data_IF_800690498322
#
_entry.id   IF_800690498322
#
_cell.length_a   1.000
_cell.length_b   1.000
_cell.length_c   1.000
_cell.angle_alpha   90.00
_cell.angle_beta   90.00
_cell.angle_gamma   90.00
#
_symmetry.space_group_name_H-M   'P 1'
#
loop_
_entity.id
_entity.type
_entity.pdbx_description
1 polymer ?
#
# COMPACT_ATOMS: atom_id res chain seq x y z
N UNK A 1 -53.94 26.13 -0.33
CA UNK A 1 -54.69 25.42 0.75
C UNK A 1 -53.91 24.62 1.49
N UNK A 2 -53.38 24.46 2.56
CA UNK A 2 -53.87 23.58 3.69
C UNK A 2 -54.04 22.29 3.57
N UNK A 3 -54.03 21.24 4.50
CA UNK A 3 -53.60 21.19 5.97
C UNK A 3 -52.04 20.19 6.51
N UNK A 4 -51.31 20.77 7.00
CA UNK A 4 -51.33 19.87 8.20
C UNK A 4 -51.43 18.99 8.99
N UNK A 5 -50.30 18.01 9.56
CA UNK A 5 -50.24 17.22 10.73
C UNK A 5 -50.79 16.60 11.12
N UNK A 6 -50.29 15.37 11.44
CA UNK A 6 -51.06 14.32 12.97
C UNK A 6 -49.65 13.52 13.39
N UNK A 7 -50.28 13.82 14.93
CA UNK A 7 -49.00 13.59 15.71
C UNK A 7 -49.88 12.59 16.48
N UNK A 8 -48.85 12.21 17.24
CA UNK A 8 -48.68 10.72 18.54
C UNK A 8 -49.40 8.91 18.11
N UNK A 9 -48.22 8.78 19.78
CA UNK A 9 -48.06 7.10 19.81
C UNK A 9 -46.90 6.80 20.67
N UNK A 10 -46.79 7.25 21.97
CA UNK A 10 -45.49 6.46 22.63
C UNK A 10 -46.30 5.48 23.25
N UNK A 11 -45.50 4.86 23.35
CA UNK A 11 -45.51 3.31 24.38
C UNK A 11 -43.88 2.61 24.72
N UNK A 12 -43.49 2.95 26.16
CA UNK A 12 -42.75 2.54 26.86
C UNK A 12 -42.86 0.80 27.06
N UNK A 13 -41.66 0.77 27.71
CA UNK A 13 -41.02 -0.73 28.00
C UNK A 13 -40.85 -2.02 27.56
N UNK A 14 -39.80 -2.56 27.59
CA UNK A 14 -39.38 -3.28 28.56
C UNK A 14 -37.53 -3.46 29.30
N UNK A 15 -36.56 -3.03 30.23
CA UNK A 15 -35.96 -3.42 30.32
C UNK A 15 -36.13 -5.16 30.77
N UNK A 16 -34.54 -6.22 30.37
CA UNK A 16 -34.34 -7.14 31.43
C UNK A 16 -32.81 -7.06 31.10
N UNK A 17 -32.35 -6.16 32.46
CA UNK A 17 -31.38 -6.48 33.23
C UNK A 17 -30.78 -7.81 33.61
N UNK A 18 -29.74 -8.64 33.06
CA UNK A 18 -29.17 -10.05 34.21
C UNK A 18 -28.01 -9.50 34.81
N UNK A 19 -27.60 -9.47 35.59
CA UNK A 19 -26.51 -9.63 36.69
C UNK A 19 -26.94 -10.42 37.82
N UNK A 20 -25.93 -11.64 37.92
CA UNK A 20 -25.20 -12.26 38.89
C UNK A 20 -24.53 -13.22 38.78
N UNK A 21 -23.40 -13.05 38.71
CA UNK A 21 -22.35 -13.97 39.08
C UNK A 21 -21.11 -13.35 39.78
N UNK A 22 -21.09 -13.72 41.37
CA UNK A 22 -19.99 -12.92 42.24
C UNK A 22 -19.36 -14.53 42.94
N UNK A 23 -18.27 -14.27 42.41
CA UNK A 23 -17.51 -15.13 43.78
C UNK A 23 -16.08 -14.99 43.52
N UNK A 24 -14.95 -14.66 43.68
CA UNK A 24 -14.65 -14.70 45.76
C UNK A 24 -13.57 -15.51 45.69
N UNK A 25 -12.72 -14.88 46.00
CA UNK A 25 -11.61 -15.98 47.36
C UNK A 25 -9.96 -15.64 46.98
N UNK A 26 -9.76 -14.84 47.78
CA UNK A 26 -8.21 -14.48 47.76
C UNK A 26 -7.63 -15.81 48.86
N UNK A 27 -7.08 -16.30 48.71
CA UNK A 27 -5.17 -16.28 49.81
C UNK A 27 -4.26 -17.52 49.05
N UNK A 28 -3.07 -17.01 49.26
CA UNK A 28 -1.65 -17.93 50.19
C UNK A 28 -1.21 -19.06 49.88
N UNK A 29 0.23 -19.16 49.68
CA UNK A 29 1.17 -20.42 50.07
C UNK A 29 0.96 -21.46 49.09
N UNK A 30 2.45 -21.70 48.67
CA UNK A 30 3.44 -22.14 49.30
C UNK A 30 4.54 -22.57 48.36
N UNK A 31 5.67 -22.55 48.54
CA UNK A 31 7.57 -23.16 48.19
C UNK A 31 6.96 -24.20 47.69
N UNK A 32 7.66 -24.86 46.35
CA UNK A 32 8.66 -25.75 46.68
C UNK A 32 9.64 -25.63 45.94
N UNK A 33 10.65 -25.61 46.73
CA UNK A 33 12.51 -25.87 46.45
C UNK A 33 12.91 -26.17 45.60
N UNK A 34 14.31 -25.38 45.73
CA UNK A 34 15.49 -26.14 44.98
C UNK A 34 16.30 -25.98 43.78
N UNK A 35 16.95 -25.90 43.00
CA UNK A 35 18.54 -25.87 43.55
C UNK A 35 19.24 -24.89 42.87
N UNK A 36 19.97 -23.71 43.34
CA UNK A 36 21.24 -23.30 42.89
C UNK A 36 22.28 -24.44 43.22
N UNK A 37 23.37 -23.89 42.34
CA UNK A 37 24.62 -24.81 42.50
C UNK A 37 25.66 -23.48 41.15
N UNK A 38 26.36 -22.32 41.73
CA UNK A 38 27.41 -22.01 41.64
C UNK A 38 28.49 -22.42 41.05
N UNK A 39 29.58 -21.75 40.83
CA UNK A 39 30.90 -21.79 40.70
C UNK A 39 30.99 -22.74 39.20
N UNK A 40 32.44 -22.15 38.59
CA UNK A 40 33.45 -21.20 38.59
C UNK A 40 34.68 -21.44 37.55
N UNK A 41 35.30 -20.51 37.06
CA UNK A 41 36.53 -20.05 36.58
C UNK A 41 37.24 -21.75 35.73
N UNK A 42 38.38 -21.50 34.99
CA UNK A 42 38.86 -20.59 34.24
C UNK A 42 39.78 -21.14 32.64
N UNK A 43 40.13 -21.00 31.80
CA UNK A 43 41.54 -21.07 31.05
C UNK A 43 41.47 -22.46 30.28
N UNK A 44 42.00 -22.69 29.32
CA UNK A 44 43.66 -22.02 28.99
C UNK A 44 43.89 -22.57 27.54
N UNK A 45 44.38 -22.23 26.67
CA UNK A 45 45.25 -21.94 25.34
C UNK A 45 44.88 -22.94 24.34
N UNK A 46 45.32 -22.47 23.30
CA UNK A 46 46.57 -22.31 22.03
C UNK A 46 46.35 -23.27 21.24
N UNK A 47 46.62 -23.24 19.98
CA UNK A 47 47.78 -22.66 18.73
C UNK A 47 47.39 -22.74 17.58
N UNK A 48 48.08 -21.69 16.99
CA UNK A 48 49.04 -21.81 15.62
C UNK A 48 48.43 -22.40 14.50
N UNK A 49 48.74 -22.26 13.04
CA UNK A 49 49.44 -21.14 12.57
C UNK A 49 49.45 -20.99 10.79
N UNK A 50 49.94 -19.86 10.98
CA UNK A 50 50.58 -19.56 9.39
C UNK A 50 50.42 -19.55 8.05
N UNK A 51 50.67 -19.13 7.18
CA UNK A 51 51.18 -19.07 5.85
C UNK A 51 50.51 -17.56 4.56
N UNK A 52 51.49 -16.37 5.20
CA UNK A 52 52.55 -16.81 4.73
C UNK A 52 52.60 -16.09 2.83
N UNK A 53 52.77 -15.15 2.39
CA UNK A 53 53.19 -15.18 1.25
C UNK A 53 52.33 -14.91 -0.21
N UNK A 54 51.79 -13.49 -0.58
CA UNK A 54 52.00 -13.52 -1.77
C UNK A 54 52.13 -11.81 -1.90
N UNK A 55 53.48 -11.49 -2.20
CA UNK A 55 54.26 -11.12 -4.01
C UNK A 55 53.69 -10.18 -4.01
N UNK A 56 54.47 -9.02 -3.82
CA UNK A 56 54.97 -7.73 -4.69
C UNK A 56 55.08 -7.68 -6.00
N UNK A 57 53.99 -7.82 -7.30
CA UNK A 57 54.78 -8.16 -8.49
C UNK A 57 54.17 -6.41 -8.72
N UNK A 58 54.93 -5.54 -9.02
CA UNK A 58 54.67 -4.22 -9.77
C UNK A 58 54.65 -4.58 -11.18
N UNK A 59 53.32 -3.65 -11.69
CA UNK A 59 53.43 -2.90 -13.28
C UNK A 59 53.36 -3.59 -13.85
N UNK A 60 52.56 -3.68 -14.97
CA UNK A 60 52.45 -3.66 -16.18
C UNK A 60 51.02 -3.17 -16.43
N UNK A 61 50.75 -2.69 -17.70
CA UNK A 61 49.62 -2.21 -18.32
C UNK A 61 48.21 -1.28 -18.04
N UNK A 62 48.29 -0.13 -17.81
CA UNK A 62 47.36 0.73 -17.75
C UNK A 62 46.47 0.25 -18.80
N UNK A 63 45.32 -0.36 -19.07
CA UNK A 63 44.46 -0.04 -19.52
C UNK A 63 43.45 0.85 -19.24
N UNK A 64 43.08 2.19 -19.92
CA UNK A 64 42.00 2.45 -19.05
C UNK A 64 40.68 1.62 -19.16
N UNK A 65 40.03 1.41 -18.10
CA UNK A 65 39.10 1.18 -17.56
C UNK A 65 37.87 2.09 -17.91
N UNK A 66 37.54 2.29 -18.81
CA UNK A 66 35.88 2.77 -19.25
C UNK A 66 34.85 2.50 -18.16
N UNK A 67 35.10 4.09 -17.17
CA UNK A 67 33.69 3.27 -16.05
C UNK A 67 33.04 3.01 -16.37
N UNK A 68 32.37 2.19 -15.51
CA UNK A 68 31.06 1.43 -15.86
C UNK A 68 29.82 2.71 -15.47
N UNK A 69 29.05 2.58 -16.81
CA UNK A 69 27.83 3.20 -16.52
C UNK A 69 27.61 3.37 -15.24
N UNK A 70 27.49 4.51 -14.38
CA UNK A 70 26.48 4.42 -13.05
C UNK A 70 25.09 3.90 -13.30
N UNK A 71 25.23 2.12 -12.77
CA UNK A 71 23.73 1.96 -13.39
C UNK A 71 23.39 2.67 -12.05
N UNK A 72 21.98 3.16 -12.37
CA UNK A 72 21.46 4.17 -11.42
C UNK A 72 21.04 2.92 -9.83
N UNK A 73 21.36 3.24 -8.91
CA UNK A 73 21.09 2.39 -8.18
C UNK A 73 19.83 2.18 -7.02
N UNK A 74 18.44 1.59 -7.24
CA UNK A 74 17.54 1.60 -6.63
C UNK A 74 17.31 2.45 -5.69
N UNK A 75 16.42 3.72 -5.75
CA UNK A 75 16.66 4.50 -4.37
C UNK A 75 15.38 3.65 -3.53
N UNK A 76 15.73 3.38 -2.57
CA UNK A 76 15.02 3.44 -1.09
C UNK A 76 14.13 4.38 -0.34
N UNK A 77 13.50 4.92 -0.87
CA UNK A 77 12.19 5.14 -0.07
C UNK A 77 11.78 4.82 0.55
N UNK A 78 11.14 4.83 1.79
CA UNK A 78 10.93 4.57 2.91
C UNK A 78 9.06 5.14 2.63
N UNK A 79 7.90 4.10 2.66
CA UNK A 79 6.78 4.66 2.26
C UNK A 79 6.17 5.37 4.10
N UNK A 80 5.03 6.54 3.25
CA UNK A 80 4.36 7.24 4.32
C UNK A 80 3.64 6.23 5.21
N UNK A 81 3.39 6.08 6.64
CA UNK A 81 2.42 5.44 7.32
C UNK A 81 1.12 6.85 7.18
N UNK A 82 -0.09 6.19 7.82
CA UNK A 82 -1.10 6.79 8.39
C UNK A 82 -1.92 7.87 7.11
N UNK A 83 -1.96 8.76 6.74
CA UNK A 83 -2.98 9.51 5.78
C UNK A 83 -2.24 10.19 4.84
N UNK A 84 -2.43 9.80 3.44
CA UNK A 84 -1.55 10.41 2.37
C UNK A 84 -2.66 11.47 1.61
N UNK A 85 -2.17 12.26 1.40
CA UNK A 85 -2.80 13.45 0.49
C UNK A 85 -1.81 13.31 -1.26
N UNK A 86 -3.82 13.09 -2.05
CA UNK A 86 -3.63 13.05 -3.25
C UNK A 86 -4.28 13.86 -3.70
N UNK A 87 -3.98 14.43 -5.45
CA UNK A 87 -4.97 14.99 -6.40
C UNK A 87 -4.90 14.12 -7.37
N UNK A 88 -6.05 14.49 -7.91
CA UNK A 88 -6.38 13.54 -9.11
C UNK A 88 -7.74 14.48 -9.99
N UNK A 89 -7.53 13.89 -10.99
CA UNK A 89 -8.42 14.95 -12.50
C UNK A 89 -9.56 14.21 -11.98
N UNK A 90 -10.76 14.90 -12.83
CA UNK A 90 -11.65 13.78 -12.78
C UNK A 90 -12.27 13.08 -13.60
N UNK A 91 -12.26 11.81 -13.38
CA UNK A 91 -12.04 10.38 -14.47
C UNK A 91 -12.87 10.50 -15.96
N UNK A 92 -11.98 10.16 -16.42
CA UNK A 92 -12.57 10.05 -17.76
C UNK A 92 -13.05 8.48 -18.20
N UNK A 93 -14.66 8.31 -18.68
CA UNK A 93 -14.53 7.35 -18.63
C UNK A 93 -15.65 7.08 -19.99
N UNK A 94 -15.02 6.10 -20.95
CA UNK A 94 -15.92 5.71 -22.26
C UNK A 94 -16.41 4.41 -22.37
N UNK A 95 -16.75 3.74 -23.28
CA UNK A 95 -17.10 2.75 -23.52
C UNK A 95 -16.74 2.10 -24.92
N UNK A 96 -15.67 1.46 -25.09
CA UNK A 96 -14.58 0.76 -25.55
C UNK A 96 -15.08 -0.67 -25.95
N UNK A 97 -15.52 -1.17 -27.25
CA UNK A 97 -15.26 -2.73 -27.79
C UNK A 97 -16.36 -3.52 -25.94
N UNK A 98 -17.38 -2.82 -25.99
CA UNK A 98 -18.49 -3.50 -24.63
C UNK A 98 -17.48 -3.31 -23.51
N UNK A 99 -16.77 -3.04 -23.10
CA UNK A 99 -15.99 -2.49 -21.75
C UNK A 99 -16.33 -0.96 -21.52
N UNK A 100 -16.41 -0.52 -20.08
CA UNK A 100 -16.37 0.14 -19.37
C UNK A 100 -14.69 0.69 -19.25
N UNK A 101 -14.30 1.69 -19.88
CA UNK A 101 -12.67 2.04 -19.08
C UNK A 101 -13.33 3.16 -18.72
N UNK A 102 -12.13 3.23 -17.77
CA UNK A 102 -12.45 4.26 -16.50
C UNK A 102 -10.81 4.60 -16.44
N UNK A 103 -10.48 6.27 -17.13
CA UNK A 103 -8.85 6.45 -16.58
C UNK A 103 -8.92 7.53 -15.62
N UNK A 104 -7.53 7.87 -14.33
CA UNK A 104 -7.88 8.48 -13.44
C UNK A 104 -6.27 8.75 -13.14
N UNK A 105 -5.83 10.36 -14.14
CA UNK A 105 -4.67 10.30 -13.41
C UNK A 105 -4.87 11.39 -12.03
N UNK A 106 -3.50 10.62 -10.67
CA UNK A 106 -3.32 11.02 -9.64
C UNK A 106 -1.80 11.33 -9.71
N UNK A 107 -1.68 12.85 -8.88
CA UNK A 107 -0.39 12.87 -8.42
C UNK A 107 -0.26 12.90 -6.78
N UNK A 108 0.98 12.36 -6.67
CA UNK A 108 1.24 12.62 -5.13
C UNK A 108 1.30 13.54 -4.48
N UNK A 109 0.52 14.26 -3.56
CA UNK A 109 0.99 15.60 -2.93
C UNK A 109 1.25 15.43 -0.59
N UNK A 110 1.88 14.22 -0.74
CA UNK A 110 1.96 13.71 0.26
C UNK A 110 3.37 14.29 0.55
N UNK A 111 3.94 14.00 1.75
CA UNK A 111 4.91 14.28 2.24
C UNK A 111 6.45 13.28 2.11
N UNK A 112 6.00 11.73 1.61
CA UNK A 112 6.65 10.75 0.87
C UNK A 112 5.85 9.90 0.28
N UNK A 113 6.98 9.11 0.12
CA UNK A 113 6.09 7.90 -1.16
C UNK A 113 5.37 7.15 -0.62
N UNK A 114 4.00 7.02 -1.44
CA UNK A 114 2.73 6.22 -1.49
C UNK A 114 3.10 4.62 -2.05
N UNK A 115 3.40 3.70 -1.02
CA UNK A 115 3.30 2.43 -1.38
C UNK A 115 1.87 1.62 -1.72
N UNK A 116 1.97 1.01 -2.91
CA UNK A 116 0.47 0.19 -3.33
C UNK A 116 -0.49 0.89 -3.36
N UNK A 117 -0.90 2.62 -3.86
CA UNK A 117 -1.92 2.72 -3.72
C UNK A 117 -3.11 1.86 -4.70
N UNK A 118 -4.26 1.93 -3.94
CA UNK A 118 -5.22 1.13 -4.95
C UNK A 118 -6.25 1.79 -5.23
N UNK A 119 -6.82 1.75 -6.37
CA UNK A 119 -8.15 2.35 -6.48
C UNK A 119 -9.28 1.68 -6.46
N UNK A 120 -10.49 1.57 -6.63
CA UNK A 120 -11.96 0.97 -6.36
C UNK A 120 -12.90 1.91 -7.10
N UNK A 121 -13.18 1.15 -8.18
CA UNK A 121 -14.44 1.94 -8.75
C UNK A 121 -15.65 0.67 -8.31
N UNK A 122 -16.75 1.76 -7.78
CA UNK A 122 -18.28 0.85 -7.96
C UNK A 122 -19.34 1.67 -8.92
N UNK A 123 -19.52 1.15 -9.09
CA UNK A 123 -20.92 1.12 -10.48
C UNK A 123 -22.45 0.78 -9.85
N UNK A 124 -23.35 1.91 -10.14
CA UNK A 124 -24.36 1.88 -9.38
C UNK A 124 -25.51 2.22 -10.33
N UNK A 125 -26.82 1.46 -10.39
CA UNK A 125 -28.15 1.52 -11.09
C UNK A 125 -28.70 3.05 -10.80
N UNK A 126 -29.70 3.24 -11.52
CA UNK A 126 -30.58 4.08 -11.07
C UNK A 126 -31.19 4.26 -9.77
N UNK A 127 -31.54 2.94 -9.54
CA UNK A 127 -32.02 2.56 -8.27
C UNK A 127 -31.07 2.75 -6.77
N UNK A 128 -29.46 2.32 -6.97
CA UNK A 128 -28.45 2.62 -6.18
C UNK A 128 -27.81 1.35 -5.69
N UNK A 129 -28.19 0.10 -6.85
CA UNK A 129 -27.58 -0.88 -6.91
C UNK A 129 -26.33 -1.11 -7.13
N UNK A 130 -25.74 -2.10 -6.30
CA UNK A 130 -24.27 -2.65 -7.37
C UNK A 130 -24.38 -2.79 -8.39
N UNK A 131 -23.78 -2.72 -9.67
CA UNK A 131 -23.79 -3.00 -10.99
C UNK A 131 -22.52 -3.90 -10.77
N UNK A 132 -21.31 -3.79 -10.29
CA UNK A 132 -19.89 -3.90 -10.41
C UNK A 132 -18.91 -3.18 -10.16
N UNK A 133 -17.38 -3.66 -10.34
CA UNK A 133 -16.92 -2.62 -10.61
C UNK A 133 -15.37 -2.81 -10.38
N UNK A 134 -14.28 -2.16 -10.65
CA UNK A 134 -12.70 -2.86 -11.00
C UNK A 134 -12.31 -2.36 -9.82
N UNK A 135 -10.97 -3.07 -9.83
CA UNK A 135 -9.96 -2.77 -8.38
C UNK A 135 -8.49 -2.91 -9.12
N UNK A 136 -7.96 -1.54 -9.24
CA UNK A 136 -6.49 -1.58 -9.59
C UNK A 136 -5.56 -1.54 -8.59
N UNK A 137 -4.58 -2.08 -8.41
CA UNK A 137 -3.01 -1.53 -7.53
C UNK A 137 -2.13 -0.80 -8.18
N UNK A 138 -1.61 0.37 -8.49
CA UNK A 138 0.06 0.72 -8.76
C UNK A 138 1.06 -0.22 -7.65
N UNK A 139 1.53 -0.60 -8.69
CA UNK A 139 2.98 -1.89 -7.85
C UNK A 139 3.85 -0.89 -7.34
N UNK A 140 4.45 0.31 -8.14
CA UNK A 140 5.57 0.63 -7.45
C UNK A 140 5.07 1.85 -6.44
N UNK A 141 5.91 2.37 -5.22
CA UNK A 141 5.57 3.09 -4.47
C UNK A 141 5.46 4.29 -5.45
N UNK A 142 4.31 5.08 -5.48
CA UNK A 142 4.52 6.61 -5.92
C UNK A 142 4.95 7.78 -5.20
N UNK A 143 6.08 8.38 -5.69
CA UNK A 143 7.06 8.98 -5.65
C UNK A 143 6.18 10.45 -5.55
N UNK A 144 7.02 11.48 -4.13
CA UNK A 144 6.64 12.26 -4.06
C UNK A 144 6.30 13.31 -5.64
N UNK A 145 5.18 14.04 -5.65
CA UNK A 145 5.19 14.84 -6.87
C UNK A 145 4.82 14.24 -8.07
N UNK A 146 4.84 12.48 -8.20
CA UNK A 146 5.24 11.72 -8.97
C UNK A 146 3.52 11.83 -9.72
N UNK A 147 3.19 12.10 -10.99
CA UNK A 147 1.86 11.62 -11.75
C UNK A 147 1.46 10.08 -11.93
N UNK A 148 0.50 9.48 -12.14
CA UNK A 148 0.35 8.21 -12.61
C UNK A 148 -1.08 8.27 -13.33
N UNK A 149 -1.09 7.60 -14.37
CA UNK A 149 -2.86 7.49 -14.94
C UNK A 149 -3.03 5.95 -14.78
N UNK A 150 -4.27 5.81 -14.19
CA UNK A 150 -4.80 4.23 -13.64
C UNK A 150 -5.99 4.01 -14.82
N UNK A 151 -6.13 3.04 -15.49
CA UNK A 151 -6.87 2.26 -16.06
C UNK A 151 -7.57 1.56 -15.42
N UNK A 152 -9.12 1.37 -15.15
CA UNK A 152 -10.18 0.39 -15.01
C UNK A 152 -10.82 0.20 -15.74
N UNK A 153 -11.09 -1.06 -15.76
CA UNK A 153 -11.76 -2.13 -16.87
C UNK A 153 -12.81 -3.05 -16.27
N UNK A 154 -14.25 -2.35 -16.98
CA UNK A 154 -15.06 -3.97 -16.47
C UNK A 154 -16.22 -3.94 -18.10
N UNK A 155 -17.08 -5.10 -18.37
CA UNK A 155 -17.71 -5.48 -19.10
C UNK A 155 -19.06 -4.60 -18.45
N UNK A 156 -19.63 -4.08 -20.20
CA UNK A 156 -20.34 -2.56 -19.76
C UNK A 156 -21.71 -3.56 -19.38
N UNK A 157 -22.47 -3.15 -18.13
CA UNK A 157 -23.69 -3.67 -17.72
C UNK A 157 -24.63 -2.40 -18.17
N UNK A 158 -26.16 -2.57 -19.13
CA UNK A 158 -26.78 -1.81 -19.35
C UNK A 158 -27.67 -1.08 -18.39
N UNK A 159 -27.16 -1.11 -17.25
CA UNK A 159 -28.19 -0.39 -16.04
C UNK A 159 -27.31 0.73 -15.67
N UNK A 160 -26.22 0.39 -15.58
CA UNK A 160 -24.79 1.23 -15.16
C UNK A 160 -25.48 2.76 -15.84
N UNK A 161 -25.46 3.64 -14.41
CA UNK A 161 -26.06 5.13 -14.11
C UNK A 161 -24.65 6.00 -13.80
N UNK A 162 -23.98 5.18 -12.49
CA UNK A 162 -22.94 6.56 -12.04
C UNK A 162 -21.97 5.46 -11.50
N UNK A 163 -20.63 6.61 -11.22
CA UNK A 163 -19.50 5.52 -10.69
C UNK A 163 -19.22 6.26 -9.20
N UNK A 164 -18.44 5.74 -8.21
CA UNK A 164 -17.78 6.09 -7.65
C UNK A 164 -16.57 5.72 -7.43
N UNK A 165 -15.40 6.75 -7.13
CA UNK A 165 -14.08 6.01 -7.17
C UNK A 165 -13.79 5.74 -5.53
N UNK A 166 -13.05 5.29 -5.11
CA UNK A 166 -12.09 4.96 -3.93
C UNK A 166 -10.53 4.85 -3.70
N UNK A 167 -9.93 5.42 -3.18
CA UNK A 167 -8.66 5.83 -2.53
C UNK A 167 -7.74 5.35 -1.47
N UNK A 168 -7.35 4.16 -1.72
CA UNK A 168 -6.13 3.69 -0.75
C UNK A 168 -5.03 3.26 -0.66
N UNK A 169 -4.19 2.97 0.37
CA UNK A 169 -2.79 2.69 0.20
C UNK A 169 -2.35 1.63 0.78
N UNK A 170 -1.10 0.62 0.99
CA UNK A 170 -0.97 -0.14 1.81
C UNK A 170 -0.52 0.04 3.41
N UNK A 171 -0.61 1.57 3.83
CA UNK A 171 -0.34 1.73 5.13
C UNK A 171 -1.10 2.74 5.59
N UNK A 172 -1.89 3.21 5.30
CA UNK A 172 -3.34 3.89 5.75
C UNK A 172 -4.57 4.22 4.50
N UNK A 173 -4.93 5.42 4.98
CA UNK A 173 -6.01 6.04 4.31
C UNK A 173 -5.51 7.01 3.37
N UNK A 174 -6.26 7.58 2.32
CA UNK A 174 -6.22 8.79 1.27
C UNK A 174 -6.94 9.68 1.41
N UNK A 175 -6.87 10.80 1.40
CA UNK A 175 -7.38 12.17 1.12
C UNK A 175 -6.96 12.84 0.04
N UNK A 176 -8.08 12.55 -0.90
CA UNK A 176 -7.68 12.77 -2.51
C UNK A 176 -8.77 13.99 -2.47
N UNK A 177 -7.85 14.80 -3.38
CA UNK A 177 -8.75 16.04 -4.01
C UNK A 177 -8.99 16.34 -5.19
N UNK A 178 -9.95 16.39 -6.00
CA UNK A 178 -10.07 16.94 -7.04
C UNK A 178 -9.87 17.93 -7.65
N UNK A 179 -9.00 17.97 -8.51
CA UNK A 179 -8.72 19.26 -9.51
C UNK A 179 -8.72 19.25 -10.87
N UNK A 180 -9.14 20.78 -11.39
CA UNK A 180 -9.12 21.12 -12.84
C UNK A 180 -7.75 20.88 -13.55
N UNK A 181 -6.51 20.67 -12.89
CA UNK A 181 -4.78 20.18 -13.85
C UNK A 181 -4.21 19.64 -12.40
N UNK A 182 -3.23 19.10 -13.64
CA UNK A 182 -1.98 18.04 -13.17
C UNK A 182 -1.36 18.42 -13.79
N UNK A 183 0.02 18.44 -13.94
CA UNK A 183 1.34 18.23 -15.12
C UNK A 183 0.95 16.64 -15.78
N UNK A 184 1.58 16.34 -16.85
CA UNK A 184 1.43 14.91 -17.10
C UNK A 184 2.17 13.99 -16.76
N UNK A 185 1.89 13.04 -16.99
CA UNK A 185 2.75 11.51 -16.19
C UNK A 185 3.99 11.97 -17.22
N UNK A 186 4.87 11.04 -16.12
CA UNK A 186 6.28 10.46 -17.09
C UNK A 186 5.84 9.13 -17.56
N UNK A 187 6.58 9.42 -18.90
CA UNK A 187 6.39 8.18 -19.30
C UNK A 187 7.06 7.07 -18.94
N UNK A 188 6.35 5.59 -18.92
CA UNK A 188 7.53 4.69 -18.24
C UNK A 188 8.30 4.42 -19.40
N UNK A 189 9.57 4.72 -19.86
CA UNK A 189 10.10 3.72 -21.10
C UNK A 189 10.07 2.27 -20.78
N UNK A 190 9.56 1.69 -21.47
CA UNK A 190 9.27 0.39 -21.67
C UNK A 190 10.83 -0.10 -21.65
N UNK A 191 11.72 -0.71 -21.47
CA UNK A 191 13.06 -1.44 -22.06
C UNK A 191 12.36 -2.78 -22.51
N UNK A 192 12.67 -2.38 -24.18
CA UNK A 192 12.23 -3.12 -25.33
C UNK A 192 13.69 -4.32 -24.84
N UNK A 193 14.13 -5.31 -24.26
CA UNK A 193 14.64 -6.30 -24.09
C UNK A 193 14.43 -7.08 -25.95
N UNK A 194 14.59 -6.36 -26.99
CA UNK A 194 15.06 -7.10 -27.87
C UNK A 194 15.91 -8.61 -28.03
N UNK A 195 15.04 -9.76 -27.39
CA UNK A 195 15.65 -11.02 -27.55
C UNK A 195 15.79 -11.27 -29.16
N UNK A 196 16.91 -11.21 -29.86
CA UNK A 196 17.22 -11.11 -31.07
C UNK A 196 17.31 -12.78 -30.81
N UNK A 197 16.60 -13.67 -31.60
CA UNK A 197 16.63 -15.04 -31.57
C UNK A 197 17.31 -15.48 -32.83
N UNK A 198 18.49 -15.60 -33.38
CA UNK A 198 19.24 -15.72 -34.42
C UNK A 198 18.84 -17.42 -34.67
N UNK A 199 18.18 -17.46 -36.07
CA UNK A 199 18.15 -18.43 -37.03
C UNK A 199 17.89 -18.81 -38.34
#
# INVERSE_FOLDING_TARGET
>A
MNRLSFIWGIALVSLTLSALGCGGGSSNGDESTLSETTAEEAAVEAAEAAGEAAGEAAEAAGEAAEAPAESERPIFVAPIRGIAEVAYLTPDTEVIDGEVITRITIQNRATGAIAGLKVDEFWYDSDGNTVGGDSQRHRQPLLVGEVVTIELRMPRNSRMNRNQIQFSHANGEIKATNVDELPDPEEEEEEEEETESES
#
